data_IF_742213880070
#
_entry.id   IF_742213880070
#
_cell.length_a   1.000
_cell.length_b   1.000
_cell.length_c   1.000
_cell.angle_alpha   90.00
_cell.angle_beta   90.00
_cell.angle_gamma   90.00
#
_symmetry.space_group_name_H-M   'P 1'
#
loop_
_entity.id
_entity.type
_entity.pdbx_description
1 polymer ?
#
# COMPACT_ATOMS: atom_id res chain seq x y z
N UNK A 1 -21.18 -3.84 -24.14
CA UNK A 1 -20.34 -3.16 -24.05
C UNK A 1 -19.52 -3.29 -23.10
N UNK A 2 -18.59 -4.50 -22.78
CA UNK A 2 -17.99 -4.82 -21.63
C UNK A 2 -16.29 -4.52 -22.28
N UNK A 3 -16.27 -3.44 -22.04
CA UNK A 3 -14.99 -3.11 -21.76
C UNK A 3 -13.77 -3.72 -20.94
N UNK A 4 -13.09 -4.56 -21.74
CA UNK A 4 -12.13 -5.31 -21.32
C UNK A 4 -10.31 -5.09 -21.45
N UNK A 5 -10.23 -3.72 -21.50
CA UNK A 5 -8.97 -3.12 -21.16
C UNK A 5 -8.93 -2.54 -19.87
N UNK A 6 -9.57 -3.49 -19.00
CA UNK A 6 -9.08 -3.29 -17.73
C UNK A 6 -8.33 -4.09 -17.25
N UNK A 7 -7.11 -3.61 -17.59
CA UNK A 7 -5.53 -4.14 -17.58
C UNK A 7 -5.58 -4.75 -15.97
N UNK A 8 -5.53 -5.67 -15.72
CA UNK A 8 -5.39 -6.00 -14.07
C UNK A 8 -5.41 -4.98 -13.19
N UNK A 9 -6.69 -4.38 -13.40
CA UNK A 9 -6.75 -3.07 -12.63
C UNK A 9 -6.55 -3.44 -10.50
N UNK A 10 -7.09 -4.70 -10.59
CA UNK A 10 -6.78 -5.64 -9.13
C UNK A 10 -5.80 -5.87 -9.14
N UNK A 11 -5.05 -6.48 -9.79
CA UNK A 11 -3.09 -6.64 -9.68
C UNK A 11 -2.32 -5.09 -9.26
N UNK A 12 -2.81 -3.98 -10.32
CA UNK A 12 -2.28 -2.73 -9.92
C UNK A 12 -2.47 -2.25 -8.52
N UNK A 13 -3.78 -2.70 -7.92
CA UNK A 13 -3.98 -1.68 -6.91
C UNK A 13 -3.65 -2.75 -5.89
N UNK A 14 -3.42 -4.01 -5.98
CA UNK A 14 -2.64 -4.98 -4.59
C UNK A 14 -1.19 -4.43 -4.72
N UNK A 15 -0.64 -4.46 -6.03
CA UNK A 15 0.34 -3.76 -6.34
C UNK A 15 0.88 -2.10 -5.21
N UNK A 16 -0.43 -1.53 -5.25
CA UNK A 16 -0.23 -0.31 -4.93
C UNK A 16 -0.23 0.02 -3.47
N UNK A 17 -1.39 -1.01 -2.63
CA UNK A 17 -1.28 -0.83 -1.29
C UNK A 17 -0.41 -1.40 -0.64
N UNK A 18 0.16 -2.79 -1.53
CA UNK A 18 1.68 -3.04 -0.89
C UNK A 18 2.59 -2.32 -0.93
N UNK A 19 2.83 -1.30 -1.60
CA UNK A 19 3.82 -0.49 -1.76
C UNK A 19 3.27 0.78 -1.06
N UNK A 20 2.20 1.20 -0.87
CA UNK A 20 1.87 2.17 0.16
C UNK A 20 2.16 1.53 1.64
N UNK A 21 1.86 0.32 1.86
CA UNK A 21 1.39 -0.31 3.70
C UNK A 21 2.81 -0.83 4.04
N UNK A 22 3.93 -1.07 3.25
CA UNK A 22 4.90 -1.53 3.52
C UNK A 22 6.63 -1.16 2.87
N UNK A 23 6.55 -0.58 1.92
CA UNK A 23 7.78 -0.34 1.02
C UNK A 23 7.68 1.17 1.04
N UNK A 24 6.79 2.53 1.56
CA UNK A 24 6.65 3.68 1.48
C UNK A 24 7.21 3.96 2.68
N UNK A 25 8.11 4.83 2.96
CA UNK A 25 7.88 5.80 4.65
C UNK A 25 7.42 7.17 4.51
N UNK A 26 6.76 7.40 5.82
CA UNK A 26 6.17 8.48 5.32
C UNK A 26 6.64 9.55 6.25
N UNK A 27 6.53 10.77 5.89
CA UNK A 27 7.23 11.84 6.96
C UNK A 27 6.19 11.69 8.70
N UNK A 28 4.52 12.12 7.77
CA UNK A 28 3.87 11.70 9.11
C UNK A 28 4.20 10.36 10.05
N UNK A 29 4.45 9.79 9.70
CA UNK A 29 5.04 8.56 10.65
C UNK A 29 6.64 8.29 10.90
N UNK A 30 7.14 9.58 11.01
CA UNK A 30 8.51 9.51 11.26
C UNK A 30 9.60 9.30 10.23
N UNK A 31 9.23 8.75 8.69
CA UNK A 31 10.11 7.84 8.05
C UNK A 31 9.77 6.91 8.16
N UNK A 32 8.72 6.20 8.67
CA UNK A 32 8.60 4.80 8.99
C UNK A 32 7.04 4.19 7.87
N UNK A 33 7.30 3.27 7.81
CA UNK A 33 5.87 2.65 7.10
C UNK A 33 4.51 2.80 7.74
N UNK A 34 3.73 2.29 7.18
CA UNK A 34 2.11 2.52 8.10
C UNK A 34 2.00 0.68 8.84
N UNK A 35 2.84 -0.03 8.14
CA UNK A 35 2.86 -1.54 9.14
C UNK A 35 3.75 -1.45 9.58
N UNK A 36 5.40 -0.70 9.78
CA UNK A 36 6.09 -0.11 11.04
C UNK A 36 5.41 0.48 11.85
N UNK A 37 4.56 1.53 12.01
CA UNK A 37 3.42 2.46 12.92
C UNK A 37 2.46 1.44 13.67
N UNK A 38 1.82 0.20 12.82
CA UNK A 38 0.78 -0.07 13.16
C UNK A 38 1.51 -1.49 14.66
N UNK A 39 2.75 -2.31 13.67
CA UNK A 39 3.65 -3.41 14.30
C UNK A 39 4.07 -2.55 15.80
N UNK A 40 4.38 -1.11 16.21
CA UNK A 40 4.95 -0.55 17.15
C UNK A 40 3.88 -0.40 18.45
N UNK A 41 2.46 -0.27 17.94
CA UNK A 41 1.25 0.24 18.67
C UNK A 41 1.11 -0.97 19.64
N UNK A 42 1.28 -2.35 18.43
CA UNK A 42 0.64 -4.13 18.89
C UNK A 42 1.69 -4.67 20.12
N UNK A 43 2.63 -3.46 20.75
CA UNK A 43 3.73 -4.03 21.71
C UNK A 43 3.15 -3.52 22.99
#
# INVERSE_FOLDING_TARGET
MTYTDDVDLSSKLEAWENFYNYDRPHMSHQGKTPYEVMRSLLK
#
